data_IF_510484937030
#
_entry.id   IF_510484937030
#
_cell.length_a   1.000
_cell.length_b   1.000
_cell.length_c   1.000
_cell.angle_alpha   90.00
_cell.angle_beta   90.00
_cell.angle_gamma   90.00
#
_symmetry.space_group_name_H-M   'P 1'
#
loop_
_entity.id
_entity.type
_entity.pdbx_description
1 polymer ?
#
# COMPACT_ATOMS: atom_id res chain seq x y z
N UNK A 1 42.66 44.92 -18.38
CA UNK A 1 43.57 44.45 -17.68
C UNK A 1 43.89 42.87 -17.02
N UNK A 2 44.42 42.19 -17.61
CA UNK A 2 44.61 40.65 -17.59
C UNK A 2 43.44 39.62 -17.33
N UNK A 3 43.15 38.87 -18.75
CA UNK A 3 44.01 37.44 -18.69
C UNK A 3 44.53 36.31 -18.02
N UNK A 4 42.88 35.62 -17.74
CA UNK A 4 44.01 33.93 -18.18
C UNK A 4 42.56 33.37 -19.18
N UNK A 5 43.33 32.84 -20.31
CA UNK A 5 42.96 31.72 -21.05
C UNK A 5 43.39 30.15 -20.85
N UNK A 6 42.83 29.45 -20.63
CA UNK A 6 42.86 28.15 -20.92
C UNK A 6 42.04 27.62 -21.22
N UNK A 7 42.16 27.08 -22.51
CA UNK A 7 42.08 25.85 -23.88
C UNK A 7 40.83 24.92 -23.55
N UNK A 8 40.07 25.18 -24.63
CA UNK A 8 39.19 23.93 -24.97
C UNK A 8 40.16 22.95 -24.96
N UNK A 9 40.46 22.05 -23.90
CA UNK A 9 40.63 20.53 -24.19
C UNK A 9 40.32 19.47 -24.92
N UNK A 10 40.61 19.69 -26.39
CA UNK A 10 40.14 18.95 -27.12
C UNK A 10 40.89 17.14 -26.85
N UNK A 11 40.16 16.04 -27.18
CA UNK A 11 40.80 14.68 -26.96
C UNK A 11 41.30 14.26 -25.58
N UNK A 12 40.59 13.84 -24.83
CA UNK A 12 41.04 13.13 -23.32
C UNK A 12 39.94 11.68 -23.56
N UNK A 13 40.30 10.48 -24.03
CA UNK A 13 40.11 8.96 -24.28
C UNK A 13 39.13 8.49 -24.20
N UNK A 14 38.79 8.43 -25.81
CA UNK A 14 38.01 7.10 -25.90
C UNK A 14 38.61 5.97 -26.53
N UNK A 15 39.78 5.64 -25.50
CA UNK A 15 40.47 4.72 -25.44
C UNK A 15 40.12 3.62 -23.73
N UNK A 16 39.03 2.35 -23.80
CA UNK A 16 38.90 1.42 -24.07
C UNK A 16 37.26 1.16 -24.35
N UNK A 17 36.66 1.48 -25.27
CA UNK A 17 35.56 0.83 -25.81
C UNK A 17 35.57 -0.53 -26.22
N UNK A 18 35.04 -1.22 -25.55
CA UNK A 18 34.84 -2.46 -26.58
C UNK A 18 34.81 -3.06 -27.64
N UNK A 19 35.34 -2.31 -28.91
CA UNK A 19 34.37 -2.19 -30.15
C UNK A 19 34.17 -3.85 -30.25
N UNK A 20 32.65 -3.92 -30.01
CA UNK A 20 31.68 -5.11 -30.82
C UNK A 20 32.69 -5.87 -31.60
N UNK A 21 32.94 -7.26 -32.17
CA UNK A 21 33.98 -7.72 -32.99
C UNK A 21 33.34 -7.82 -34.12
N UNK A 22 34.30 -7.28 -35.41
CA UNK A 22 33.79 -7.24 -36.67
C UNK A 22 32.46 -8.07 -37.10
N UNK A 23 32.69 -9.21 -36.47
CA UNK A 23 31.84 -10.39 -37.56
C UNK A 23 30.25 -10.26 -36.36
N UNK A 24 30.41 -8.72 -35.37
CA UNK A 24 29.21 -8.50 -34.70
C UNK A 24 28.68 -7.48 -35.51
N UNK A 25 29.53 -6.35 -35.74
CA UNK A 25 28.98 -4.87 -36.26
C UNK A 25 30.13 -4.55 -37.03
N UNK A 26 29.31 -4.00 -38.42
CA UNK A 26 30.58 -3.40 -39.92
C UNK A 26 31.01 -2.49 -39.31
N UNK A 27 31.89 -1.81 -40.00
CA UNK A 27 32.52 -0.66 -40.19
C UNK A 27 31.61 1.00 -39.84
N UNK A 28 29.90 0.27 -40.25
CA UNK A 28 29.04 1.46 -40.31
C UNK A 28 27.76 1.58 -38.97
N UNK A 29 28.38 0.30 -38.44
CA UNK A 29 27.72 0.03 -37.08
C UNK A 29 26.16 -0.68 -37.03
N UNK A 30 25.98 -1.23 -38.04
CA UNK A 30 25.16 -2.17 -38.45
C UNK A 30 25.33 -3.70 -38.10
N UNK A 31 24.46 -4.37 -37.39
CA UNK A 31 24.67 -5.31 -36.86
C UNK A 31 24.61 -6.68 -38.20
N UNK A 32 25.45 -7.22 -38.05
CA UNK A 32 25.68 -8.47 -39.50
C UNK A 32 25.90 -9.66 -38.88
N UNK A 33 25.88 -10.12 -37.49
CA UNK A 33 26.04 -11.66 -36.86
C UNK A 33 24.86 -11.93 -36.75
N UNK A 34 24.59 -13.56 -37.36
CA UNK A 34 23.74 -14.02 -36.75
C UNK A 34 23.34 -14.32 -35.02
N UNK A 35 22.45 -14.26 -34.73
CA UNK A 35 21.80 -14.47 -33.57
C UNK A 35 22.78 -15.67 -32.76
N UNK A 36 22.61 -16.84 -33.17
CA UNK A 36 22.78 -17.99 -32.95
C UNK A 36 24.64 -18.06 -32.58
N UNK A 37 25.46 -16.97 -33.21
CA UNK A 37 26.89 -17.11 -33.10
C UNK A 37 26.59 -16.57 -31.57
N UNK A 38 26.20 -15.67 -31.63
CA UNK A 38 26.51 -14.52 -30.38
C UNK A 38 25.78 -14.99 -28.77
N UNK A 39 24.93 -15.86 -29.36
CA UNK A 39 24.16 -17.15 -28.15
C UNK A 39 25.44 -18.21 -27.88
N UNK A 40 25.76 -18.89 -28.78
CA UNK A 40 27.10 -19.94 -28.21
C UNK A 40 28.10 -19.84 -27.83
N UNK A 41 28.96 -18.15 -28.68
CA UNK A 41 30.12 -17.93 -27.29
C UNK A 41 29.52 -17.26 -25.82
N UNK A 42 28.54 -17.31 -25.61
CA UNK A 42 28.52 -17.03 -24.29
C UNK A 42 28.38 -15.46 -23.70
N UNK A 43 28.14 -14.10 -24.77
CA UNK A 43 27.96 -12.85 -23.99
C UNK A 43 26.37 -12.76 -23.83
N UNK A 44 25.87 -13.70 -23.47
CA UNK A 44 24.65 -12.83 -22.83
C UNK A 44 24.89 -13.48 -21.31
N UNK A 45 25.64 -14.75 -20.74
CA UNK A 45 25.70 -15.02 -20.16
C UNK A 45 26.81 -13.95 -19.02
N UNK A 46 27.19 -13.26 -19.71
CA UNK A 46 27.86 -12.00 -19.18
C UNK A 46 27.39 -10.66 -18.29
N UNK A 47 26.11 -10.46 -18.41
CA UNK A 47 25.40 -9.39 -18.74
C UNK A 47 25.42 -7.92 -19.28
N UNK A 48 27.29 -7.82 -19.57
CA UNK A 48 28.08 -7.06 -19.79
C UNK A 48 27.60 -5.91 -21.11
N UNK A 49 27.39 -7.20 -22.35
CA UNK A 49 26.57 -6.52 -23.37
C UNK A 49 24.97 -5.64 -23.04
N UNK A 50 24.35 -6.48 -22.16
CA UNK A 50 22.91 -5.70 -21.94
C UNK A 50 23.28 -4.73 -20.82
N UNK A 51 24.30 -4.68 -20.31
CA UNK A 51 24.83 -2.96 -19.49
C UNK A 51 25.40 -1.98 -20.22
N UNK A 52 25.74 -2.48 -21.48
CA UNK A 52 26.72 -1.59 -22.35
C UNK A 52 25.60 -0.91 -23.05
N UNK A 53 26.46 0.61 -23.41
CA UNK A 53 25.65 1.40 -23.89
C UNK A 53 25.23 1.26 -25.30
N UNK A 54 25.93 0.80 -25.85
CA UNK A 54 25.70 0.28 -26.93
C UNK A 54 25.28 -1.26 -27.41
N UNK A 55 25.52 -1.97 -26.59
CA UNK A 55 25.36 -4.13 -26.57
C UNK A 55 23.93 -4.02 -25.94
N UNK A 56 23.07 -3.34 -25.48
CA UNK A 56 21.65 -3.35 -24.73
C UNK A 56 20.96 -3.05 -26.02
N UNK A 57 20.64 -2.49 -27.54
CA UNK A 57 20.48 -2.09 -28.55
C UNK A 57 20.87 -3.29 -29.08
N UNK A 58 21.51 -3.81 -29.38
CA UNK A 58 22.16 -5.27 -30.00
C UNK A 58 20.97 -6.06 -29.38
N UNK A 59 20.99 -6.43 -27.96
CA UNK A 59 20.47 -7.58 -27.46
C UNK A 59 18.81 -6.99 -27.48
N UNK A 60 18.20 -6.27 -27.79
CA UNK A 60 16.72 -5.76 -28.12
C UNK A 60 16.53 -6.25 -29.52
N UNK A 61 17.48 -5.86 -30.30
CA UNK A 61 17.50 -6.22 -31.44
C UNK A 61 17.21 -7.42 -31.83
N UNK A 62 18.11 -8.19 -30.86
CA UNK A 62 18.44 -9.75 -31.01
C UNK A 62 16.60 -10.31 -30.70
N UNK A 63 16.64 -10.24 -29.19
CA UNK A 63 15.16 -10.55 -28.38
C UNK A 63 13.80 -10.20 -29.37
N UNK A 64 13.76 -9.18 -30.08
CA UNK A 64 12.76 -8.59 -30.86
C UNK A 64 12.53 -9.84 -32.65
N UNK A 65 13.67 -10.24 -33.06
CA UNK A 65 14.23 -11.29 -34.32
C UNK A 65 13.99 -12.60 -33.88
N UNK A 66 14.23 -12.77 -32.31
CA UNK A 66 14.48 -14.29 -31.84
C UNK A 66 13.17 -15.38 -32.02
N UNK A 67 13.28 -16.07 -32.81
CA UNK A 67 12.60 -17.76 -32.40
C UNK A 67 12.05 -18.29 -30.89
N UNK A 68 10.98 -18.86 -31.04
CA UNK A 68 10.28 -19.28 -29.81
C UNK A 68 11.25 -20.35 -29.13
N UNK A 69 12.35 -20.83 -29.90
CA UNK A 69 13.36 -21.64 -29.03
C UNK A 69 14.27 -20.84 -28.50
N UNK A 70 15.10 -19.42 -29.56
CA UNK A 70 15.95 -18.23 -28.99
C UNK A 70 15.38 -17.90 -28.07
N UNK A 71 13.96 -17.04 -27.81
CA UNK A 71 13.30 -16.90 -26.16
C UNK A 71 13.41 -17.54 -25.60
N UNK A 72 13.10 -18.51 -25.05
CA UNK A 72 13.29 -19.72 -24.25
C UNK A 72 14.81 -19.74 -23.41
N UNK A 73 15.63 -19.96 -24.42
CA UNK A 73 17.06 -19.52 -24.01
C UNK A 73 17.19 -18.21 -23.42
N UNK A 74 17.11 -17.41 -24.37
CA UNK A 74 17.06 -16.19 -23.95
C UNK A 74 16.71 -15.82 -22.46
N UNK A 75 15.55 -16.29 -22.42
CA UNK A 75 14.67 -16.24 -20.83
C UNK A 75 15.26 -16.79 -19.63
N UNK A 76 15.74 -18.03 -20.66
CA UNK A 76 16.64 -18.58 -19.04
C UNK A 76 18.10 -17.92 -18.49
N UNK A 77 18.49 -17.56 -20.05
CA UNK A 77 19.74 -16.79 -18.85
C UNK A 77 19.97 -15.52 -18.22
N UNK A 78 18.74 -14.86 -19.13
CA UNK A 78 18.97 -13.88 -18.06
C UNK A 78 18.00 -13.47 -16.97
N UNK A 79 17.57 -15.00 -16.23
CA UNK A 79 17.23 -15.28 -14.88
C UNK A 79 17.51 -14.90 -13.87
N UNK A 80 19.44 -15.11 -14.01
CA UNK A 80 19.63 -15.31 -12.94
C UNK A 80 20.26 -13.53 -12.79
N UNK A 81 20.22 -12.27 -13.42
CA UNK A 81 20.89 -11.61 -13.11
C UNK A 81 19.65 -9.67 -12.94
N UNK A 82 18.24 -10.52 -13.34
CA UNK A 82 17.07 -9.72 -13.43
C UNK A 82 17.10 -8.52 -12.43
N UNK A 83 17.31 -8.62 -11.45
CA UNK A 83 17.30 -7.15 -10.53
C UNK A 83 18.15 -6.21 -10.58
N UNK A 84 19.50 -7.05 -11.01
CA UNK A 84 20.53 -5.77 -11.26
C UNK A 84 20.08 -5.04 -12.87
N UNK A 85 19.84 -5.74 -13.24
CA UNK A 85 19.19 -5.51 -14.47
C UNK A 85 18.13 -4.37 -14.86
N UNK A 86 17.16 -4.73 -14.13
CA UNK A 86 15.92 -3.53 -13.58
C UNK A 86 16.67 -2.60 -13.26
N UNK A 87 17.55 -2.44 -12.52
CA UNK A 87 18.04 -1.10 -12.00
C UNK A 87 18.95 -0.24 -12.53
N UNK A 88 19.87 -1.03 -13.70
CA UNK A 88 20.42 -0.18 -14.59
C UNK A 88 19.98 0.39 -16.26
N UNK A 89 20.51 1.22 -16.01
CA UNK A 89 19.68 2.50 -17.23
C UNK A 89 19.39 1.77 -18.76
N UNK A 90 20.38 0.78 -18.83
CA UNK A 90 20.53 0.19 -20.39
C UNK A 90 19.96 -0.83 -19.97
N UNK A 91 20.31 -2.03 -19.30
CA UNK A 91 19.87 -3.60 -19.41
C UNK A 91 18.37 -3.42 -19.17
N UNK A 92 17.76 -2.50 -18.40
CA UNK A 92 16.30 -2.19 -18.29
C UNK A 92 15.28 -2.09 -19.69
N UNK A 93 15.95 -1.98 -20.24
CA UNK A 93 15.26 -1.81 -21.92
C UNK A 93 15.66 -3.13 -22.53
N UNK A 94 16.61 -3.93 -21.85
CA UNK A 94 16.40 -5.35 -22.66
C UNK A 94 15.51 -6.04 -21.98
N UNK A 95 15.36 -5.88 -20.21
CA UNK A 95 14.53 -6.54 -19.84
C UNK A 95 12.69 -6.32 -20.35
N UNK A 96 12.78 -4.96 -20.38
CA UNK A 96 11.33 -4.44 -20.83
C UNK A 96 10.65 -5.14 -22.84
N UNK A 97 11.86 -5.01 -23.49
CA UNK A 97 11.96 -6.06 -24.75
C UNK A 97 11.61 -7.26 -24.52
N UNK A 98 12.35 -8.29 -23.63
CA UNK A 98 12.20 -9.53 -23.13
C UNK A 98 10.59 -9.69 -22.76
N UNK A 99 10.13 -9.13 -21.52
CA UNK A 99 8.69 -8.75 -21.20
C UNK A 99 7.87 -8.79 -22.42
N UNK A 100 7.99 -7.37 -23.24
CA UNK A 100 6.97 -7.40 -24.39
C UNK A 100 7.02 -8.74 -25.48
N UNK A 101 8.11 -9.64 -25.76
CA UNK A 101 8.46 -10.62 -26.68
C UNK A 101 8.21 -12.20 -26.67
N UNK A 102 9.08 -12.26 -25.61
CA UNK A 102 9.66 -13.35 -25.06
C UNK A 102 8.51 -14.86 -24.28
N UNK A 103 7.26 -14.21 -24.67
CA UNK A 103 5.85 -15.13 -23.64
C UNK A 103 6.92 -14.72 -21.84
N UNK A 104 7.28 -14.14 -21.52
CA UNK A 104 8.39 -13.98 -19.89
C UNK A 104 7.25 -14.05 -19.27
N UNK A 105 6.13 -14.12 -18.91
CA UNK A 105 4.94 -14.10 -18.08
C UNK A 105 4.84 -15.24 -17.02
N UNK A 106 5.39 -16.10 -17.55
CA UNK A 106 5.61 -17.44 -16.74
C UNK A 106 6.96 -17.75 -15.73
N UNK A 107 7.99 -17.40 -16.19
CA UNK A 107 9.66 -16.90 -15.77
C UNK A 107 9.57 -15.96 -15.09
N UNK A 108 8.86 -14.81 -15.41
CA UNK A 108 8.61 -13.50 -14.52
C UNK A 108 8.07 -14.07 -13.03
N UNK A 109 7.12 -14.52 -12.68
CA UNK A 109 6.25 -15.00 -11.90
C UNK A 109 7.18 -16.28 -10.96
N UNK A 110 7.93 -17.00 -11.57
CA UNK A 110 8.94 -17.78 -10.61
C UNK A 110 9.74 -17.36 -10.13
N UNK A 111 10.50 -15.92 -10.34
CA UNK A 111 11.47 -15.16 -9.62
C UNK A 111 10.90 -14.50 -8.13
N UNK A 112 11.92 -14.19 -7.78
CA UNK A 112 12.09 -13.33 -6.20
C UNK A 112 11.05 -12.03 -6.10
N UNK A 113 10.68 -12.13 -4.92
CA UNK A 113 9.59 -11.18 -4.95
C UNK A 113 10.20 -9.84 -5.13
N UNK A 114 11.56 -9.40 -4.98
CA UNK A 114 12.07 -8.09 -5.52
C UNK A 114 12.79 -7.85 -6.24
N UNK A 115 12.56 -9.07 -7.55
CA UNK A 115 12.69 -8.76 -8.96
C UNK A 115 10.74 -7.96 -9.66
N UNK A 116 9.59 -9.19 -9.09
CA UNK A 116 8.29 -8.51 -9.15
C UNK A 116 8.34 -7.00 -8.63
N UNK A 117 8.88 -6.60 -7.71
CA UNK A 117 8.90 -5.35 -7.26
C UNK A 117 9.56 -4.15 -8.52
N UNK A 118 10.95 -4.80 -8.92
CA UNK A 118 11.29 -3.79 -9.59
C UNK A 118 10.61 -3.48 -11.06
N UNK A 119 10.25 -5.00 -11.30
CA UNK A 119 9.67 -4.84 -12.58
C UNK A 119 8.35 -3.95 -12.54
N UNK A 120 7.75 -4.06 -11.52
CA UNK A 120 6.91 -3.14 -11.53
C UNK A 120 6.70 -1.56 -11.15
N UNK A 121 7.94 -1.42 -10.51
CA UNK A 121 8.45 0.05 -10.32
C UNK A 121 9.04 0.78 -11.48
N UNK A 122 9.40 0.03 -12.65
CA UNK A 122 10.85 0.57 -13.27
C UNK A 122 9.57 0.58 -15.10
N UNK A 123 8.98 -0.37 -14.78
CA UNK A 123 7.94 -0.66 -16.34
C UNK A 123 6.32 -0.10 -16.21
N UNK A 124 5.90 0.38 -16.90
CA UNK A 124 4.41 0.37 -17.21
C UNK A 124 3.38 -0.71 -16.97
N UNK A 125 2.12 -0.62 -16.35
CA UNK A 125 1.43 -1.24 -16.06
C UNK A 125 1.16 -2.49 -17.36
N UNK A 126 0.73 -2.21 -18.72
CA UNK A 126 0.53 -2.74 -19.91
C UNK A 126 2.07 -4.22 -19.71
N UNK A 127 2.77 -3.81 -19.07
CA UNK A 127 4.21 -4.90 -19.42
C UNK A 127 3.95 -5.90 -18.44
N UNK A 128 3.38 -6.12 -17.25
CA UNK A 128 3.27 -6.51 -16.15
C UNK A 128 1.66 -6.54 -15.75
N UNK A 129 1.08 -6.63 -16.46
CA UNK A 129 -0.36 -7.14 -16.57
C UNK A 129 -1.05 -8.44 -16.08
N UNK A 130 0.08 -9.30 -16.23
CA UNK A 130 -0.40 -10.71 -16.33
C UNK A 130 0.35 -11.34 -15.21
N UNK A 131 0.99 -9.93 -14.01
CA UNK A 131 1.14 -10.46 -12.74
C UNK A 131 -0.12 -10.49 -11.91
N UNK A 132 -1.01 -9.21 -12.16
CA UNK A 132 -2.10 -9.26 -11.67
C UNK A 132 -3.22 -10.21 -12.08
N UNK A 133 -3.26 -10.66 -13.39
CA UNK A 133 -4.22 -11.57 -13.48
C UNK A 133 -3.85 -12.51 -13.50
N UNK A 134 -2.46 -13.37 -12.93
CA UNK A 134 -2.13 -14.19 -12.24
C UNK A 134 -2.39 -14.40 -10.89
N UNK A 135 -2.28 -13.21 -9.69
CA UNK A 135 -3.02 -13.34 -8.47
C UNK A 135 -4.47 -13.10 -8.66
N UNK A 136 -5.27 -13.05 -9.16
CA UNK A 136 -6.50 -13.20 -9.83
C UNK A 136 -6.90 -14.67 -10.08
N UNK A 137 -6.29 -15.41 -11.02
CA UNK A 137 -6.74 -16.85 -11.41
C UNK A 137 -5.60 -17.62 -10.44
N UNK A 138 -4.79 -17.47 -9.24
CA UNK A 138 -4.65 -17.82 -7.93
C UNK A 138 -4.14 -17.18 -7.23
N UNK A 139 -5.21 -16.75 -6.20
CA UNK A 139 -5.31 -16.52 -5.22
C UNK A 139 -4.34 -17.07 -3.79
N UNK A 140 -3.76 -18.17 -3.96
CA UNK A 140 -2.71 -18.58 -3.03
C UNK A 140 -1.61 -17.94 -3.57
N UNK A 141 -0.87 -17.63 -4.36
CA UNK A 141 -0.12 -17.03 -5.12
C UNK A 141 -0.22 -15.64 -4.31
N UNK A 142 -1.15 -14.83 -4.50
CA UNK A 142 -1.21 -13.91 -3.69
C UNK A 142 -1.29 -13.31 -2.66
N UNK A 143 -1.71 -14.49 -2.34
CA UNK A 143 -1.53 -14.46 -0.04
C UNK A 143 -0.27 -14.70 -0.48
N UNK A 144 0.85 -15.40 -0.43
CA UNK A 144 2.13 -16.04 -0.48
C UNK A 144 3.05 -14.41 -0.37
N UNK A 145 2.84 -13.82 -1.69
CA UNK A 145 3.27 -12.20 -1.75
C UNK A 145 2.91 -11.76 -0.96
N UNK A 146 1.59 -11.81 -0.54
CA UNK A 146 0.59 -10.12 0.74
C UNK A 146 1.61 -11.10 2.01
N UNK A 147 1.67 -11.92 2.32
CA UNK A 147 2.42 -12.16 3.57
C UNK A 147 3.90 -12.75 3.35
N UNK A 148 4.78 -12.13 2.46
CA UNK A 148 5.88 -11.82 2.49
C UNK A 148 6.21 -10.26 2.98
N UNK A 149 7.23 -10.42 3.66
CA UNK A 149 8.77 -9.15 4.40
C UNK A 149 8.56 -7.83 3.34
N UNK A 150 8.84 -8.80 1.78
CA UNK A 150 8.97 -7.62 0.71
C UNK A 150 7.82 -7.80 -0.34
N UNK A 151 6.90 -8.96 -0.77
CA UNK A 151 6.20 -9.26 -1.49
C UNK A 151 4.84 -8.34 -1.00
N UNK A 152 4.34 -7.60 0.45
CA UNK A 152 3.47 -6.90 0.82
C UNK A 152 3.12 -5.71 0.16
N UNK A 153 4.64 -5.08 -0.25
CA UNK A 153 4.99 -4.13 -1.40
C UNK A 153 4.20 -3.90 -2.79
N UNK A 154 4.71 -5.10 -3.32
CA UNK A 154 4.19 -5.62 -4.15
C UNK A 154 2.86 -5.49 -4.73
N UNK A 155 2.10 -6.09 -3.49
CA UNK A 155 0.20 -6.33 -3.92
C UNK A 155 -0.17 -4.72 -3.52
N UNK A 156 0.67 -3.99 -2.38
CA UNK A 156 0.33 -2.50 -2.92
C UNK A 156 0.51 -2.19 -3.71
N UNK A 157 1.77 -2.16 -4.48
CA UNK A 157 1.79 -1.60 -6.23
C UNK A 157 0.86 -2.20 -7.08
N UNK A 158 0.56 -3.16 -7.06
CA UNK A 158 -0.65 -3.89 -7.98
C UNK A 158 -1.95 -2.77 -7.90
N UNK A 159 -2.09 -2.89 -6.42
CA UNK A 159 -3.41 -1.94 -5.66
C UNK A 159 -3.40 -0.45 -6.72
N UNK A 160 -2.46 0.31 -6.13
CA UNK A 160 -2.36 1.78 -6.58
C UNK A 160 -1.89 2.02 -8.41
N UNK A 161 -1.64 0.64 -8.79
CA UNK A 161 -1.52 1.03 -10.38
C UNK A 161 -2.78 1.04 -10.91
N UNK A 162 -3.46 -0.37 -10.52
CA UNK A 162 -4.47 -1.20 -11.03
C UNK A 162 -5.76 -0.14 -11.22
N UNK A 163 -5.82 0.36 -9.93
CA UNK A 163 -6.88 1.71 -9.63
C UNK A 163 -6.87 2.68 -10.47
N UNK A 164 -5.68 3.54 -10.85
CA UNK A 164 -5.67 4.66 -11.93
C UNK A 164 -5.69 3.82 -13.65
N UNK A 165 -5.92 2.83 -13.70
CA UNK A 165 -5.73 2.31 -15.45
C UNK A 165 -6.54 1.05 -15.51
N UNK A 166 -6.93 0.44 -14.68
CA UNK A 166 -7.93 -0.92 -15.25
C UNK A 166 -8.34 -1.68 -13.94
N UNK A 167 -9.62 -0.54 -13.61
CA UNK A 167 -10.38 -0.76 -12.48
C UNK A 167 -11.26 -2.44 -12.44
N UNK A 168 -11.25 -3.16 -13.81
CA UNK A 168 -12.11 -4.17 -13.51
C UNK A 168 -11.20 -5.21 -13.12
N UNK A 169 -9.85 -5.24 -13.12
CA UNK A 169 -8.43 -6.11 -12.63
C UNK A 169 -8.39 -5.68 -10.76
N UNK A 170 -8.51 -4.56 -11.07
CA UNK A 170 -8.71 -4.31 -9.55
C UNK A 170 -9.60 -4.78 -8.72
N UNK A 171 -10.97 -4.65 -9.15
CA UNK A 171 -12.35 -5.65 -8.67
C UNK A 171 -11.91 -7.17 -8.23
N UNK A 172 -11.30 -7.49 -9.01
CA UNK A 172 -11.13 -8.85 -9.27
C UNK A 172 -9.95 -9.56 -8.43
N UNK A 173 -8.91 -8.52 -7.78
CA UNK A 173 -8.03 -8.33 -7.15
C UNK A 173 -8.77 -8.20 -5.36
N UNK A 174 -9.32 -7.67 -5.80
CA UNK A 174 -9.74 -6.94 -4.26
C UNK A 174 -10.70 -7.61 -3.77
N UNK A 175 -11.72 -8.70 -4.88
CA UNK A 175 -12.59 -9.29 -4.35
C UNK A 175 -11.71 -10.31 -3.42
N UNK A 176 -10.73 -11.05 -3.87
CA UNK A 176 -10.07 -12.03 -3.52
C UNK A 176 -9.53 -11.07 -1.38
N UNK A 177 -8.94 -9.58 -1.52
CA UNK A 177 -8.57 -9.50 -0.78
C UNK A 177 -9.59 -9.04 0.50
N UNK A 178 -10.97 -8.88 -0.10
CA UNK A 178 -12.00 -8.82 1.09
C UNK A 178 -12.18 -9.95 1.82
N UNK A 179 -12.54 -11.23 0.69
CA UNK A 179 -12.88 -12.27 1.18
C UNK A 179 -11.73 -13.11 2.08
N UNK A 180 -10.59 -12.74 2.32
CA UNK A 180 -9.89 -13.09 3.25
C UNK A 180 -9.18 -12.27 4.14
N UNK A 181 -10.20 -11.12 4.79
CA UNK A 181 -9.68 -10.29 4.88
C UNK A 181 -9.19 -10.34 6.44
N UNK A 182 -9.33 -11.64 7.43
CA UNK A 182 -9.19 -11.69 8.65
C UNK A 182 -7.85 -12.53 8.60
N UNK A 183 -7.74 -13.09 7.40
CA UNK A 183 -6.43 -13.76 7.86
C UNK A 183 -5.34 -12.86 7.27
N UNK A 184 -5.25 -12.24 6.53
CA UNK A 184 -4.39 -10.63 6.29
C UNK A 184 -4.30 -9.53 7.03
N UNK A 185 -5.63 -9.36 7.73
CA UNK A 185 -5.18 -8.30 8.51
C UNK A 185 -4.72 -9.01 10.06
N UNK A 186 -4.57 -10.35 10.37
CA UNK A 186 -4.33 -11.01 11.63
C UNK A 186 -2.30 -11.60 11.10
N UNK A 187 -2.14 -11.30 9.84
CA UNK A 187 -0.81 -11.74 9.33
C UNK A 187 0.59 -10.54 9.43
N UNK A 188 1.19 -10.85 9.70
CA UNK A 188 2.52 -9.61 10.38
C UNK A 188 3.07 -8.40 9.33
N UNK A 189 2.62 -8.97 7.95
CA UNK A 189 3.02 -8.39 6.67
C UNK A 189 1.87 -8.14 6.54
N UNK A 190 1.01 -9.03 6.13
CA UNK A 190 -0.15 -8.82 4.40
C UNK A 190 -1.33 -7.33 5.81
N UNK A 191 -1.21 -7.45 6.63
CA UNK A 191 -1.65 -6.42 7.35
C UNK A 191 -1.79 -4.86 7.11
N UNK A 192 -0.15 -4.73 6.36
CA UNK A 192 -0.26 -3.63 6.02
C UNK A 192 -0.92 -3.31 4.85
N UNK A 193 -1.29 -4.01 3.45
CA UNK A 193 -2.16 -4.10 2.60
C UNK A 193 -3.70 -3.40 2.96
N UNK A 194 -4.24 -4.31 3.82
CA UNK A 194 -5.02 -4.03 4.46
C UNK A 194 -5.62 -2.36 4.74
N UNK A 195 -4.45 -2.28 5.22
CA UNK A 195 -4.40 -0.69 5.65
C UNK A 195 -4.07 0.48 4.92
N UNK A 196 -3.75 -0.16 3.91
CA UNK A 196 -3.47 0.34 2.78
C UNK A 196 -4.74 0.77 2.12
N UNK A 197 -5.17 -0.31 1.72
CA UNK A 197 -7.12 0.27 1.08
C UNK A 197 -7.82 1.20 1.90
N UNK A 198 -7.60 0.59 3.27
CA UNK A 198 -8.11 1.58 4.37
C UNK A 198 -7.90 3.13 4.32
N UNK A 199 -7.11 3.44 4.21
CA UNK A 199 -6.25 4.52 3.69
C UNK A 199 -6.58 5.31 2.49
N UNK A 200 -6.42 5.00 2.01
CA UNK A 200 -6.39 5.37 0.38
C UNK A 200 -8.06 5.99 0.17
N UNK A 201 -8.26 6.91 0.04
CA UNK A 201 -9.49 7.81 -0.56
C UNK A 201 -10.09 7.13 -1.63
N UNK A 202 -9.09 7.29 -2.52
CA UNK A 202 -9.59 6.45 -4.34
C UNK A 202 -10.21 4.75 -4.02
N UNK A 203 -9.70 4.34 -2.75
CA UNK A 203 -10.55 2.83 -2.71
C UNK A 203 -11.80 2.99 -1.53
N UNK A 204 -12.21 4.00 -1.61
CA UNK A 204 -13.45 4.27 -0.06
C UNK A 204 -14.53 2.91 -0.19
N UNK A 205 -14.90 2.87 -1.61
CA UNK A 205 -15.70 1.67 -1.87
C UNK A 205 -14.94 0.22 -1.16
N UNK A 206 -14.03 -0.21 -1.34
CA UNK A 206 -13.48 -1.66 -1.06
C UNK A 206 -12.96 -1.12 0.79
N UNK A 207 -12.87 -0.20 1.50
CA UNK A 207 -12.51 -0.02 2.56
C UNK A 207 -13.72 -0.27 2.96
N UNK A 208 -15.17 0.11 2.67
CA UNK A 208 -16.19 0.35 3.38
C UNK A 208 -16.87 -1.34 3.45
N UNK A 209 -16.61 -2.17 2.15
CA UNK A 209 -16.91 -3.49 1.98
C UNK A 209 -15.64 -4.17 3.19
N UNK A 210 -14.52 -4.07 3.20
CA UNK A 210 -13.37 -3.94 4.69
C UNK A 210 -14.30 -3.96 6.00
N UNK A 211 -14.74 -2.96 6.18
CA UNK A 211 -15.16 -2.74 7.43
C UNK A 211 -16.62 -3.38 7.29
N UNK A 212 -17.72 -3.44 6.81
CA UNK A 212 -18.42 -4.18 6.79
C UNK A 212 -18.67 -5.69 6.82
N UNK A 213 -17.48 -6.40 5.86
CA UNK A 213 -17.60 -7.62 5.27
C UNK A 213 -16.72 -8.65 6.88
N UNK A 214 -15.75 -7.39 7.13
CA UNK A 214 -14.51 -8.62 7.65
C UNK A 214 -14.30 -7.49 9.43
N UNK A 215 -14.46 -6.76 9.68
CA UNK A 215 -14.12 -6.54 10.88
C UNK A 215 -15.35 -5.65 11.80
N UNK A 216 -16.49 -5.65 10.96
CA UNK A 216 -17.69 -5.47 11.98
C UNK A 216 -18.12 -6.82 12.51
N UNK A 217 -18.53 -6.90 13.95
CA UNK A 217 -18.98 -8.15 14.38
C UNK A 217 -17.66 -8.92 14.88
N UNK A 218 -16.22 -8.25 14.77
CA UNK A 218 -15.04 -8.95 14.95
C UNK A 218 -14.28 -8.02 15.82
N UNK A 219 -14.73 -6.36 16.25
CA UNK A 219 -13.78 -5.68 16.51
C UNK A 219 -13.15 -5.70 17.80
N UNK A 220 -13.66 -6.82 18.66
CA UNK A 220 -12.97 -7.35 20.26
C UNK A 220 -12.41 -7.92 20.01
N UNK A 221 -12.41 -8.95 19.21
CA UNK A 221 -11.29 -10.28 18.87
C UNK A 221 -9.97 -9.55 17.83
N UNK A 222 -10.32 -8.84 17.16
CA UNK A 222 -8.95 -8.00 16.23
C UNK A 222 -8.59 -7.18 17.34
N UNK A 223 -9.16 -6.51 17.72
CA UNK A 223 -8.67 -5.49 18.77
C UNK A 223 -7.31 -5.60 19.41
N UNK A 224 -7.46 -7.28 20.27
CA UNK A 224 -6.72 -8.35 20.65
C UNK A 224 -5.55 -8.86 20.05
N UNK A 225 -5.64 -8.49 18.74
CA UNK A 225 -4.46 -9.40 17.80
C UNK A 225 -3.29 -8.27 17.79
N UNK A 226 -1.98 -8.67 17.40
CA UNK A 226 -1.04 -7.56 17.96
C UNK A 226 -1.18 -6.90 16.50
N UNK A 227 -1.66 -7.75 15.20
CA UNK A 227 -1.37 -7.12 13.59
C UNK A 227 -2.42 -6.79 13.52
N UNK A 228 -4.06 -7.43 13.65
CA UNK A 228 -5.14 -6.80 13.20
C UNK A 228 -5.79 -5.35 13.96
N UNK A 229 -5.32 -5.50 15.23
CA UNK A 229 -5.43 -4.03 16.59
C UNK A 229 -4.94 -2.72 15.38
N UNK A 230 -4.15 -2.36 14.80
CA UNK A 230 -3.82 -1.69 13.56
C UNK A 230 -4.75 -1.92 12.59
N UNK A 231 -5.22 -2.63 11.60
CA UNK A 231 -5.85 -2.22 11.07
C UNK A 231 -7.66 -2.08 11.56
N UNK A 232 -8.00 -1.98 12.90
CA UNK A 232 -9.26 -1.88 13.58
C UNK A 232 -8.81 0.22 14.10
N UNK A 233 -7.23 0.36 14.19
CA UNK A 233 -7.44 1.48 14.52
C UNK A 233 -7.58 2.75 13.53
N UNK A 234 -7.06 1.93 11.91
CA UNK A 234 -7.01 2.51 10.53
C UNK A 234 -8.82 2.70 9.96
N UNK A 235 -9.64 1.04 10.63
CA UNK A 235 -11.02 0.91 10.26
C UNK A 235 -11.28 2.78 10.92
N UNK A 236 -11.28 2.81 12.48
CA UNK A 236 -11.70 3.82 12.79
C UNK A 236 -11.50 5.53 12.52
N UNK A 237 -10.40 5.04 12.00
CA UNK A 237 -9.43 7.11 11.45
C UNK A 237 -10.47 7.08 10.23
N UNK A 238 -10.46 6.12 9.15
CA UNK A 238 -10.84 6.72 7.84
C UNK A 238 -12.29 5.77 7.72
N UNK A 239 -12.63 5.15 8.13
CA UNK A 239 -14.36 4.94 8.30
C UNK A 239 -15.46 6.22 8.17
N UNK A 240 -16.13 5.63 6.60
CA UNK A 240 -17.58 6.71 7.17
C UNK A 240 -18.18 7.22 8.04
N UNK A 241 -19.08 7.94 8.73
CA UNK A 241 -19.66 8.60 9.72
C UNK A 241 -20.72 7.45 10.00
N UNK A 242 -21.41 6.75 9.21
CA UNK A 242 -21.89 5.52 9.71
C UNK A 242 -21.39 4.32 10.09
N UNK A 243 -20.51 3.85 9.25
CA UNK A 243 -20.00 2.71 9.43
C UNK A 243 -19.16 2.73 11.46
N UNK A 244 -18.33 4.48 11.44
CA UNK A 244 -17.61 4.48 12.34
C UNK A 244 -18.68 4.57 13.66
N UNK A 245 -19.69 4.77 13.70
CA UNK A 245 -21.03 4.75 14.43
C UNK A 245 -21.40 3.13 14.57
N UNK A 246 -21.50 2.28 13.81
CA UNK A 246 -21.73 1.34 13.76
C UNK A 246 -20.39 0.24 14.60
N UNK A 247 -19.07 0.72 14.23
CA UNK A 247 -18.33 0.10 14.83
C UNK A 247 -18.12 0.90 16.60
N UNK A 248 -18.55 2.13 17.18
CA UNK A 248 -18.45 2.47 18.52
C UNK A 248 -19.77 1.54 18.70
N UNK A 249 -20.97 1.35 18.56
CA UNK A 249 -21.68 0.61 19.13
C UNK A 249 -21.80 -0.38 19.35
N UNK A 250 -20.69 -1.34 17.91
CA UNK A 250 -20.78 -2.81 18.63
C UNK A 250 -19.49 -2.86 19.42
N UNK A 251 -18.26 -1.64 19.73
CA UNK A 251 -17.45 -1.57 21.03
C UNK A 251 -18.42 -1.30 22.38
N UNK A 252 -19.32 -0.71 22.52
CA UNK A 252 -19.62 -0.46 24.14
C UNK A 252 -21.17 -1.15 24.46
N UNK A 253 -21.60 -1.79 22.99
CA UNK A 253 -23.32 -2.71 23.42
C UNK A 253 -23.02 -3.61 22.37
N UNK A 254 -22.60 -4.31 22.03
CA UNK A 254 -21.99 -5.18 20.74
C UNK A 254 -22.21 -6.71 21.50
N UNK A 255 -21.23 -6.92 22.75
CA UNK A 255 -20.94 -7.47 23.18
C UNK A 255 -21.51 -7.96 24.44
N UNK A 256 -21.84 -9.13 24.74
CA UNK A 256 -22.40 -9.71 26.24
C UNK A 256 -21.37 -9.89 27.29
N UNK A 257 -21.12 -8.92 28.11
CA UNK A 257 -20.59 -8.74 29.43
C UNK A 257 -20.55 -10.30 30.00
N UNK A 258 -19.17 -10.58 30.18
CA UNK A 258 -18.59 -11.59 30.95
C UNK A 258 -20.05 -12.18 32.63
N UNK A 259 -20.20 -13.32 32.00
CA UNK A 259 -21.49 -13.89 33.46
C UNK A 259 -21.45 -13.29 34.63
N UNK A 260 -19.83 -13.96 35.24
CA UNK A 260 -19.31 -13.64 36.47
C UNK A 260 -18.59 -12.62 37.12
N UNK A 261 -17.77 -11.74 36.05
CA UNK A 261 -17.06 -10.85 36.44
C UNK A 261 -17.42 -9.49 35.84
N UNK A 262 -18.93 -9.40 35.23
CA UNK A 262 -19.85 -8.50 34.59
C UNK A 262 -18.52 -7.15 33.86
N UNK A 263 -17.64 -7.90 33.08
CA UNK A 263 -16.76 -6.91 32.29
C UNK A 263 -17.33 -7.10 31.10
N UNK A 264 -17.08 -6.06 30.70
CA UNK A 264 -17.80 -6.49 28.91
C UNK A 264 -16.31 -5.81 28.14
N UNK A 265 -16.91 -5.39 26.63
CA UNK A 265 -15.68 -5.55 25.85
C UNK A 265 -14.54 -4.44 26.06
N UNK A 266 -15.21 -3.20 26.59
CA UNK A 266 -14.16 -1.86 26.86
C UNK A 266 -13.78 -2.39 27.84
N UNK A 267 -13.94 -2.61 28.92
CA UNK A 267 -13.35 -3.46 30.42
C UNK A 267 -12.16 -4.47 29.94
N UNK A 268 -12.29 -5.05 28.80
CA UNK A 268 -11.05 -5.67 27.84
C UNK A 268 -10.33 -5.51 26.94
N UNK A 269 -10.89 -4.47 26.77
CA UNK A 269 -9.62 -3.70 25.87
C UNK A 269 -8.72 -2.60 26.63
N UNK A 270 -9.48 -1.92 27.78
CA UNK A 270 -8.85 -0.89 28.24
C UNK A 270 -7.50 -1.45 29.01
N UNK A 271 -7.68 -2.43 29.41
CA UNK A 271 -6.48 -2.96 29.52
C UNK A 271 -5.76 -3.99 29.01
N UNK A 272 -6.09 -4.50 27.65
CA UNK A 272 -5.23 -5.31 26.57
C UNK A 272 -3.98 -4.74 26.60
N UNK A 273 -2.94 -5.67 26.18
CA UNK A 273 -1.49 -4.72 25.44
C UNK A 273 -1.89 -3.96 24.22
N UNK A 274 -2.73 -4.73 23.25
CA UNK A 274 -3.26 -4.30 22.08
C UNK A 274 -4.62 -3.31 22.35
N UNK A 275 -5.63 -4.26 22.75
CA UNK A 275 -6.44 -3.25 22.49
C UNK A 275 -7.03 -1.75 23.44
N UNK A 276 -5.70 -1.64 23.70
CA UNK A 276 -5.74 -0.40 24.85
C UNK A 276 -5.64 1.06 23.27
N UNK A 277 -4.86 0.51 22.41
CA UNK A 277 -4.38 1.79 21.36
C UNK A 277 -5.95 1.68 20.49
N UNK A 278 -6.82 0.84 20.33
CA UNK A 278 -7.88 0.83 19.80
C UNK A 278 -8.85 1.89 20.73
N UNK A 279 -8.98 1.63 22.00
CA UNK A 279 -10.03 2.55 22.52
C UNK A 279 -9.24 4.06 22.76
N UNK A 280 -7.96 4.20 22.82
CA UNK A 280 -7.48 5.79 22.45
C UNK A 280 -7.55 5.79 20.87
N UNK A 281 -7.92 4.82 20.06
CA UNK A 281 -8.37 5.69 18.78
C UNK A 281 -9.70 6.24 18.93
N UNK A 282 -10.61 5.14 19.44
CA UNK A 282 -12.31 6.01 19.44
C UNK A 282 -12.17 7.05 19.93
N UNK A 283 -11.42 7.24 21.29
CA UNK A 283 -11.67 8.92 21.19
C UNK A 283 -11.17 9.94 20.03
N UNK A 284 -10.25 9.77 19.61
CA UNK A 284 -9.79 10.74 18.59
C UNK A 284 -11.01 10.64 17.44
N UNK A 285 -11.19 9.77 16.88
CA UNK A 285 -12.32 9.54 15.85
C UNK A 285 -13.66 10.17 16.33
N UNK A 286 -14.16 9.54 17.57
CA UNK A 286 -15.20 9.72 17.64
C UNK A 286 -15.62 11.36 17.70
N UNK A 287 -14.60 12.50 17.96
CA UNK A 287 -14.88 13.61 17.64
C UNK A 287 -15.37 13.97 15.96
N UNK A 288 -14.76 12.98 15.21
CA UNK A 288 -15.47 13.05 13.63
C UNK A 288 -16.94 13.17 13.49
N UNK A 289 -17.40 12.64 14.21
CA UNK A 289 -19.19 12.19 14.22
C UNK A 289 -19.54 13.14 13.66
N UNK A 290 -20.78 13.44 12.55
CA UNK A 290 -21.40 14.75 12.25
C UNK A 290 -22.33 14.81 13.66
N UNK A 291 -23.03 14.21 14.00
CA UNK A 291 -24.41 13.81 14.96
C UNK A 291 -23.45 14.12 16.38
N UNK A 292 -23.84 15.45 17.23
CA UNK A 292 -23.36 15.99 18.20
C UNK A 292 -23.88 15.25 19.51
N UNK A 293 -25.40 14.66 19.00
CA UNK A 293 -26.29 13.96 20.18
C UNK A 293 -25.57 12.70 20.56
N UNK A 294 -25.20 12.11 19.42
CA UNK A 294 -24.27 10.69 19.21
C UNK A 294 -22.72 10.86 19.61
N UNK A 295 -22.26 11.78 19.60
CA UNK A 295 -20.84 12.01 19.57
C UNK A 295 -20.95 12.39 21.16
N UNK A 296 -21.49 13.18 21.74
CA UNK A 296 -21.41 13.27 23.28
C UNK A 296 -22.00 11.72 24.18
N UNK A 297 -22.78 11.60 23.56
CA UNK A 297 -23.12 10.14 24.39
C UNK A 297 -22.05 9.45 24.56
N UNK A 298 -21.52 8.68 23.09
CA UNK A 298 -20.39 8.09 23.33
C UNK A 298 -19.02 8.72 24.25
N UNK A 299 -18.58 9.92 24.33
CA UNK A 299 -17.94 10.72 24.58
C UNK A 299 -18.22 10.30 25.95
N UNK A 300 -19.39 10.97 26.92
CA UNK A 300 -19.56 10.43 28.41
C UNK A 300 -19.50 8.88 28.53
N UNK A 301 -19.59 8.07 27.91
CA UNK A 301 -19.94 6.49 28.03
C UNK A 301 -18.43 6.51 28.52
N UNK A 302 -17.43 6.66 27.53
CA UNK A 302 -16.17 6.50 27.60
C UNK A 302 -15.60 7.47 28.94
N UNK A 303 -15.76 8.98 29.12
CA UNK A 303 -15.13 9.19 29.90
C UNK A 303 -15.69 8.46 31.65
N UNK A 304 -16.88 9.17 31.23
CA UNK A 304 -17.44 7.69 33.18
C UNK A 304 -16.39 6.48 33.25
N UNK A 305 -16.60 5.48 31.73
CA UNK A 305 -15.62 4.13 32.41
C UNK A 305 -14.16 4.54 32.81
N UNK A 306 -13.34 5.50 31.99
CA UNK A 306 -12.09 5.72 32.79
C UNK A 306 -12.04 6.29 34.16
N UNK A 307 -13.08 7.31 34.39
CA UNK A 307 -13.03 7.83 35.75
C UNK A 307 -13.28 6.80 36.44
N UNK A 308 -14.14 5.63 36.54
CA UNK A 308 -14.41 5.12 37.63
C UNK A 308 -12.83 4.10 37.74
N UNK A 309 -12.44 3.69 36.35
CA UNK A 309 -11.02 3.08 36.46
C UNK A 309 -9.97 3.25 36.62
N UNK A 310 -10.21 5.15 36.88
CA UNK A 310 -8.53 5.91 36.89
C UNK A 310 -7.60 5.34 37.87
N UNK A 311 -8.27 4.83 38.71
CA UNK A 311 -6.88 4.33 39.99
C UNK A 311 -6.30 2.95 39.53
N UNK A 312 -7.15 2.16 38.67
CA UNK A 312 -6.24 1.04 37.77
C UNK A 312 -5.44 1.60 36.96
N UNK A 313 -5.87 2.33 36.16
CA UNK A 313 -5.12 2.89 34.72
C UNK A 313 -4.38 3.84 34.71
N UNK A 314 -4.07 4.54 36.00
CA UNK A 314 -2.81 4.94 36.20
C UNK A 314 -1.64 4.34 36.94
N UNK A 315 -1.95 2.78 36.93
CA UNK A 315 -0.62 1.60 37.70
C UNK A 315 -0.27 1.35 35.84
N UNK A 316 -0.31 1.50 34.39
CA UNK A 316 -0.20 1.25 33.78
C UNK A 316 0.07 2.61 32.69
N UNK A 317 1.44 2.35 31.84
CA UNK A 317 1.95 3.03 31.01
C UNK A 317 0.86 3.62 29.83
N UNK A 318 -0.21 2.76 28.88
CA UNK A 318 -1.46 2.81 28.46
C UNK A 318 -2.22 4.00 29.14
N UNK A 319 -2.91 3.04 30.38
CA UNK A 319 -3.55 3.48 31.40
C UNK A 319 -3.39 5.43 31.82
N UNK A 320 -2.07 5.70 31.80
CA UNK A 320 -1.83 6.96 31.69
C UNK A 320 -2.24 7.70 30.21
N UNK A 321 -1.76 7.32 29.67
CA UNK A 321 -1.83 7.73 27.89
C UNK A 321 -3.42 8.49 27.78
N UNK A 322 -4.18 6.93 27.94
CA UNK A 322 -5.63 7.15 27.69
C UNK A 322 -6.32 8.67 28.87
N UNK A 323 -5.98 8.49 30.33
CA UNK A 323 -5.99 9.79 30.89
C UNK A 323 -5.56 10.92 30.19
N UNK A 324 -4.44 10.64 30.43
CA UNK A 324 -3.73 11.96 29.09
C UNK A 324 -4.90 12.60 27.88
N UNK A 325 -4.87 11.85 27.12
CA UNK A 325 -6.26 11.67 25.82
C UNK A 325 -7.43 12.52 26.57
N UNK A 326 -7.72 11.89 27.15
CA UNK A 326 -8.99 12.50 27.79
C UNK A 326 -9.11 13.56 28.22
N UNK A 327 -8.17 13.92 29.48
CA UNK A 327 -8.30 15.67 29.63
C UNK A 327 -8.01 16.70 28.47
N UNK A 328 -7.20 16.36 27.44
CA UNK A 328 -7.09 16.88 26.61
C UNK A 328 -8.20 17.17 25.44
N UNK A 329 -8.56 16.02 25.37
CA UNK A 329 -10.19 16.25 24.72
C UNK A 329 -11.32 17.57 25.58
N UNK A 330 -11.41 17.02 27.33
CA UNK A 330 -12.13 18.14 28.15
C UNK A 330 -11.75 19.40 27.37
N UNK A 331 -10.44 19.39 27.67
CA UNK A 331 -9.62 21.09 27.00
C UNK A 331 -9.80 21.39 25.46
N UNK A 332 -10.69 20.43 24.60
CA UNK A 332 -11.02 21.12 23.40
C UNK A 332 -12.04 21.86 23.32
N UNK A 333 -11.79 22.93 22.72
CA UNK A 333 -13.07 24.04 22.78
C UNK A 333 -14.53 23.18 21.53
N UNK A 334 -14.37 22.15 21.05
CA UNK A 334 -15.43 21.44 19.82
C UNK A 334 -16.04 21.25 20.50
N UNK A 335 -15.84 20.51 22.07
CA UNK A 335 -17.10 19.52 23.17
C UNK A 335 -17.51 20.64 24.23
N UNK A 336 -16.99 21.98 24.00
CA UNK A 336 -17.49 22.53 25.49
C UNK A 336 -19.54 23.79 24.24
N UNK A 337 -20.19 23.25 24.93
CA UNK A 337 -21.20 23.77 24.34
C UNK A 337 -21.05 25.49 25.46
N UNK A 338 -20.88 26.66 24.24
CA UNK A 338 -20.54 28.17 24.58
C UNK A 338 -21.80 28.06 25.71
N UNK A 339 -21.38 28.29 26.83
CA UNK A 339 -22.42 28.85 27.77
C UNK A 339 -23.64 29.79 27.65
N UNK A 340 -24.35 29.85 26.70
CA UNK A 340 -25.71 30.96 26.90
C UNK A 340 -25.11 32.31 26.72
N UNK A 341 -25.35 32.72 25.45
CA UNK A 341 -25.13 33.92 24.60
C UNK A 341 -26.59 34.13 25.12
N UNK A 342 -26.69 34.75 26.01
CA UNK A 342 -28.33 35.58 26.79
C UNK A 342 -29.02 36.13 25.22
N UNK A 343 -29.92 35.82 25.40
CA UNK A 343 -31.04 35.67 24.43
C UNK A 343 -31.46 37.65 24.88
N UNK A 344 -30.97 38.08 24.24
CA UNK A 344 -31.03 39.56 23.92
C UNK A 344 -32.96 39.49 23.46
N UNK A 345 -33.84 40.26 24.00
CA UNK A 345 -35.07 40.02 23.74
C UNK A 345 -35.15 40.59 22.30
N UNK A 346 -35.70 39.81 21.34
CA UNK A 346 -35.70 40.42 19.95
C UNK A 346 -37.60 41.75 20.32
N UNK A 347 -37.06 42.67 20.36
CA UNK A 347 -38.41 43.69 19.60
C UNK A 347 -38.80 42.80 18.16
N UNK A 348 -40.37 43.43 18.21
CA UNK A 348 -40.96 43.23 16.64
C UNK A 348 -40.20 44.15 16.04
N UNK A 349 -38.95 43.98 14.53
CA UNK A 349 -39.05 44.54 13.95
C UNK A 349 -40.23 44.55 12.93
N UNK A 350 -41.08 45.80 12.68
CA UNK A 350 -42.16 46.10 11.70
C UNK A 350 -41.40 45.74 10.00
N UNK A 351 -42.33 45.21 9.22
CA UNK A 351 -42.09 45.28 7.86
C UNK A 351 -42.31 46.48 7.40
N UNK A 352 -41.55 46.82 6.41
CA UNK A 352 -41.40 48.01 5.64
C UNK A 352 -42.25 47.12 4.24
N UNK A 353 -43.41 48.23 4.05
CA UNK A 353 -44.49 48.02 2.86
C UNK A 353 -43.64 48.35 1.63
N UNK A 354 -43.10 47.19 0.39
CA UNK A 354 -42.55 47.40 -0.88
C UNK A 354 -43.47 46.03 -1.30
N UNK A 355 -44.17 45.31 -0.97
CA UNK A 355 -45.93 44.73 -1.63
C UNK A 355 -47.15 45.35 -0.88
N UNK A 356 -47.49 46.37 -1.14
CA UNK A 356 -48.83 46.91 -0.89
C UNK A 356 -48.45 48.51 -0.76
#
# INVERSE_FOLDING_TARGET
LNETSEAETTAGDSRTRAALPSWVMDGHGHIIAPLKKILEEGLLATFTLCMDVFGNFFVQCAVQNANAQEQRWITSHLFGGLHPMCLNRYSCRVIQKVIEVCCYHEAALRNTVSVLHSIMTTFPLNHWQFIIEQFIRKKEELFEVAENKYGCRVVQLAIEKSNKRRPQLLDSLMAHLVANCERLACNEFANYVIQHVIKAGPLSDYRDRLIEECLLRNLLSLSQEKYASHVVEKALEFAPPALLAEMMDEIFDGYVPHPETKKDALDIMLFHQYGNYVVQKCFRSGINLPDMELRMEWLNRLETRISHNRVRLARYSSGKKILSTLQQLNDCPIIIPNPIRSRRPCTPAAVPSKYR
#
